data_IF_785922693165
#
_entry.id   IF_785922693165
#
_cell.length_a   1.000
_cell.length_b   1.000
_cell.length_c   1.000
_cell.angle_alpha   90.00
_cell.angle_beta   90.00
_cell.angle_gamma   90.00
#
_symmetry.space_group_name_H-M   'P 1'
#
loop_
_entity.id
_entity.type
_entity.pdbx_description
1 polymer ?
#
# COMPACT_ATOMS: atom_id res chain seq x y z
N UNK A 1 19.99 -3.11 63.39
CA UNK A 1 19.77 -2.28 62.20
C UNK A 1 19.60 -3.10 61.25
N UNK A 2 18.66 -3.06 60.22
CA UNK A 2 17.64 -2.23 59.25
C UNK A 2 18.48 -1.39 58.70
N UNK A 3 18.73 -1.12 57.76
CA UNK A 3 17.96 -1.83 56.73
C UNK A 3 18.53 -2.01 54.92
N UNK A 4 18.19 -2.91 54.03
CA UNK A 4 18.55 -2.80 52.72
C UNK A 4 18.53 -1.43 51.71
N UNK A 5 19.26 -2.14 50.21
CA UNK A 5 18.93 -1.74 49.08
C UNK A 5 19.69 -1.02 47.97
N UNK A 6 20.56 -1.55 47.31
CA UNK A 6 20.80 -0.90 46.32
C UNK A 6 20.62 -1.58 45.25
N UNK A 7 19.47 -1.68 44.48
CA UNK A 7 18.74 -2.48 42.96
C UNK A 7 19.26 -1.23 41.94
N UNK A 8 20.28 -1.36 40.93
CA UNK A 8 20.70 -0.75 40.14
C UNK A 8 19.73 -1.01 38.90
N UNK A 9 18.65 -0.62 38.55
CA UNK A 9 17.77 -0.62 37.05
C UNK A 9 18.12 -0.81 36.04
N UNK A 10 17.86 -2.48 35.14
CA UNK A 10 17.63 -1.86 34.27
C UNK A 10 18.66 -1.89 32.77
N UNK A 11 18.95 -2.75 32.24
CA UNK A 11 19.66 -2.78 31.13
C UNK A 11 19.15 -4.29 30.79
N UNK A 12 17.39 -3.70 30.49
CA UNK A 12 16.57 -4.41 28.90
C UNK A 12 17.03 -4.15 28.10
N UNK A 13 18.34 -4.12 27.37
CA UNK A 13 18.41 -4.09 26.10
C UNK A 13 19.46 -5.11 25.72
N UNK A 14 18.95 -6.59 25.54
CA UNK A 14 19.29 -7.45 24.75
C UNK A 14 18.78 -7.20 23.55
N UNK A 15 19.53 -6.32 22.81
CA UNK A 15 19.93 -6.42 21.40
C UNK A 15 18.42 -7.03 20.42
N UNK A 16 17.81 -5.90 19.57
CA UNK A 16 17.60 -6.31 18.56
C UNK A 16 16.60 -7.73 18.30
N UNK A 17 16.04 -8.51 18.38
CA UNK A 17 15.60 -9.54 17.60
C UNK A 17 15.34 -9.26 16.08
N UNK A 18 16.29 -9.97 15.80
CA UNK A 18 16.72 -9.93 14.37
C UNK A 18 15.61 -9.34 13.39
N UNK A 19 15.46 -8.44 12.17
CA UNK A 19 14.84 -7.97 11.53
C UNK A 19 14.34 -8.99 10.77
N UNK A 20 13.44 -9.58 11.18
CA UNK A 20 12.80 -10.10 10.05
C UNK A 20 12.26 -10.01 8.78
N UNK A 21 12.84 -10.15 7.48
CA UNK A 21 12.74 -9.62 6.53
C UNK A 21 11.05 -8.70 6.30
N UNK A 22 11.03 -7.54 6.60
CA UNK A 22 10.51 -6.45 6.70
C UNK A 22 9.45 -6.59 5.28
N UNK A 23 10.27 -7.14 4.43
CA UNK A 23 9.60 -6.67 2.97
C UNK A 23 10.17 -8.01 2.41
N UNK A 24 9.69 -9.40 2.17
CA UNK A 24 9.75 -10.54 1.96
C UNK A 24 10.22 -10.54 0.56
N UNK A 25 9.58 -9.63 -0.29
CA UNK A 25 9.27 -9.45 -1.63
C UNK A 25 10.40 -8.07 -2.44
N UNK A 26 11.04 -7.85 -1.49
CA UNK A 26 11.74 -6.73 -1.51
C UNK A 26 13.25 -7.07 -2.86
N UNK A 27 13.25 -6.38 -3.53
CA UNK A 27 14.61 -6.69 -5.27
C UNK A 27 13.81 -7.55 -6.12
N UNK A 28 12.53 -8.33 -5.64
CA UNK A 28 12.23 -9.09 -6.77
C UNK A 28 11.07 -8.08 -8.15
N UNK A 29 11.43 -9.14 -8.99
CA UNK A 29 10.44 -8.44 -10.19
C UNK A 29 8.33 -8.33 -9.48
N UNK A 30 8.51 -7.37 -10.28
CA UNK A 30 6.69 -7.17 -10.28
C UNK A 30 6.42 -7.99 -11.36
N UNK A 31 5.87 -9.10 -11.04
CA UNK A 31 5.62 -9.86 -12.45
C UNK A 31 4.07 -8.90 -12.76
N UNK A 32 2.96 -8.71 -12.41
CA UNK A 32 1.47 -8.08 -13.08
C UNK A 32 1.46 -6.93 -11.39
N UNK A 33 0.63 -5.87 -12.57
CA UNK A 33 -0.54 -5.02 -11.25
C UNK A 33 -1.94 -4.91 -11.71
N UNK A 34 -2.52 -4.95 -10.76
CA UNK A 34 -4.19 -4.98 -11.13
C UNK A 34 -4.22 -3.91 -10.23
N UNK A 35 -5.57 -3.18 -10.74
CA UNK A 35 -5.99 -1.73 -10.26
C UNK A 35 -7.42 -2.60 -9.99
N UNK A 36 -8.40 -2.13 -8.78
CA UNK A 36 -9.37 -2.66 -8.95
C UNK A 36 -9.97 -1.86 -7.74
N UNK A 37 -11.23 -0.89 -8.17
CA UNK A 37 -12.09 0.37 -7.64
C UNK A 37 -13.00 -0.89 -6.40
N UNK A 38 -12.92 -0.97 -5.41
CA UNK A 38 -13.75 -1.59 -4.00
C UNK A 38 -15.33 -1.16 -4.17
N UNK A 39 -15.10 0.12 -3.66
CA UNK A 39 -16.66 0.71 -4.23
C UNK A 39 -17.33 1.79 -5.58
N UNK A 40 -17.44 0.82 -6.68
CA UNK A 40 -17.30 1.06 -7.93
C UNK A 40 -19.06 2.33 -7.57
N UNK A 41 -18.45 3.43 -8.36
CA UNK A 41 -19.89 4.35 -8.38
C UNK A 41 -20.57 3.84 -9.45
N UNK A 42 -21.85 4.30 -9.70
CA UNK A 42 -22.97 4.04 -10.99
C UNK A 42 -22.15 4.81 -11.98
N UNK A 43 -21.25 5.87 -12.00
CA UNK A 43 -20.68 6.44 -13.20
C UNK A 43 -19.38 5.21 -13.24
N UNK A 44 -19.39 4.70 -14.73
CA UNK A 44 -18.72 3.84 -15.40
C UNK A 44 -17.06 4.53 -15.35
N UNK A 45 -17.81 5.58 -16.58
CA UNK A 45 -17.21 6.95 -17.02
C UNK A 45 -15.96 7.37 -15.80
N UNK A 46 -16.59 8.06 -15.07
CA UNK A 46 -16.37 8.08 -13.86
C UNK A 46 -14.90 7.16 -13.21
N UNK A 47 -15.41 6.07 -13.18
CA UNK A 47 -14.56 5.08 -12.22
C UNK A 47 -13.43 4.76 -13.57
N UNK A 48 -13.68 4.53 -14.76
CA UNK A 48 -12.52 4.52 -15.74
C UNK A 48 -11.29 5.49 -15.55
N UNK A 49 -11.96 6.75 -15.66
CA UNK A 49 -10.91 7.98 -15.16
C UNK A 49 -10.09 7.81 -13.83
N UNK A 50 -11.05 7.71 -12.76
CA UNK A 50 -10.03 7.81 -11.64
C UNK A 50 -8.77 6.00 -11.95
N UNK A 51 -9.19 4.62 -12.42
CA UNK A 51 -8.45 3.89 -12.43
C UNK A 51 -6.91 4.54 -13.27
N UNK A 52 -7.66 4.83 -14.37
CA UNK A 52 -6.65 5.46 -15.72
C UNK A 52 -5.71 6.41 -15.05
N UNK A 53 -5.98 7.50 -13.62
CA UNK A 53 -5.09 8.35 -13.25
C UNK A 53 -4.57 7.54 -12.42
N UNK A 54 -4.85 6.44 -11.69
CA UNK A 54 -3.78 5.98 -10.45
C UNK A 54 -2.85 5.12 -11.44
N UNK A 55 -3.72 4.73 -12.55
CA UNK A 55 -2.35 3.73 -12.99
C UNK A 55 -0.98 4.65 -13.66
N UNK A 56 -1.35 5.55 -14.29
CA UNK A 56 -0.54 6.89 -14.78
C UNK A 56 0.26 7.69 -13.81
N UNK A 57 -0.17 8.23 -12.06
CA UNK A 57 0.25 8.44 -11.49
C UNK A 57 1.32 7.30 -10.61
N UNK A 58 0.91 6.24 -10.65
CA UNK A 58 1.69 5.09 -9.69
C UNK A 58 3.52 4.91 -10.49
N UNK A 59 3.06 5.14 -11.81
CA UNK A 59 4.62 5.00 -12.50
C UNK A 59 5.35 3.63 -12.09
N UNK A 60 4.20 2.55 -12.16
CA UNK A 60 5.18 1.65 -11.62
C UNK A 60 4.77 0.40 -12.71
N UNK A 61 6.10 -0.38 -13.06
CA UNK A 61 5.72 -1.29 -14.06
C UNK A 61 6.39 -2.42 -13.75
N UNK A 62 5.95 -3.44 -14.71
CA UNK A 62 6.11 -5.24 -14.91
C UNK A 62 7.10 -5.20 -15.16
N UNK A 63 8.21 -5.49 -14.43
CA UNK A 63 10.00 -6.03 -14.39
C UNK A 63 10.08 -5.37 -14.31
N UNK A 64 9.70 -3.62 -12.99
CA UNK A 64 10.45 -3.56 -11.93
C UNK A 64 10.87 -4.33 -10.83
N UNK A 65 12.04 -3.70 -9.80
CA UNK A 65 12.21 -4.45 -8.67
C UNK A 65 10.85 -3.60 -7.84
N UNK A 66 10.42 -4.63 -7.03
CA UNK A 66 9.21 -4.14 -6.30
C UNK A 66 10.72 -3.74 -4.71
N UNK A 67 9.62 -2.68 -4.38
CA UNK A 67 9.98 -1.72 -3.24
C UNK A 67 8.92 -0.96 -2.50
N UNK A 68 8.65 -1.74 -1.21
CA UNK A 68 7.05 -1.25 -0.56
C UNK A 68 7.35 0.01 -0.49
N UNK A 69 8.54 0.77 0.11
CA UNK A 69 9.08 2.38 0.27
C UNK A 69 8.07 3.03 -1.19
N UNK A 70 9.09 2.66 -2.30
CA UNK A 70 8.42 2.83 -3.96
C UNK A 70 6.49 2.81 -3.44
N UNK A 71 6.50 1.95 -3.57
CA UNK A 71 4.82 1.53 -3.63
C UNK A 71 4.27 2.57 -2.65
N UNK A 72 4.62 2.75 -1.45
CA UNK A 72 4.55 3.76 -1.11
C UNK A 72 4.17 4.97 -1.28
N UNK A 73 5.36 6.00 -1.59
CA UNK A 73 5.52 6.80 -2.24
C UNK A 73 4.80 6.96 -3.52
N UNK A 74 4.07 6.17 -4.12
CA UNK A 74 3.49 6.37 -5.82
C UNK A 74 2.18 6.13 -5.17
N UNK A 75 1.71 5.71 -4.28
CA UNK A 75 0.50 5.55 -3.26
C UNK A 75 0.38 6.80 -2.76
N UNK A 76 0.73 7.64 -2.60
CA UNK A 76 0.76 8.82 -1.52
C UNK A 76 0.78 9.91 -2.88
N UNK A 77 1.55 9.67 -3.94
CA UNK A 77 1.41 9.90 -5.39
C UNK A 77 -0.16 9.77 -5.49
N UNK A 78 -0.75 8.98 -6.24
CA UNK A 78 -2.10 8.65 -6.16
C UNK A 78 -3.00 8.89 -6.00
N UNK A 79 -3.35 9.10 -4.03
CA UNK A 79 -4.14 9.89 -3.25
C UNK A 79 -4.49 11.28 -3.82
N UNK A 80 -3.57 11.76 -4.83
CA UNK A 80 -3.94 13.11 -4.81
C UNK A 80 -4.76 13.62 -6.00
N UNK A 81 -5.43 12.43 -6.36
CA UNK A 81 -5.99 12.30 -7.70
C UNK A 81 -7.49 12.63 -6.73
N UNK A 82 -8.57 13.61 -7.39
CA UNK A 82 -10.32 13.77 -6.88
C UNK A 82 -10.78 12.69 -7.15
N UNK A 83 -11.80 12.91 -5.94
CA UNK A 83 -12.84 11.68 -5.60
C UNK A 83 -12.08 10.28 -5.23
N UNK A 84 -10.71 9.72 -4.80
CA UNK A 84 -10.07 9.26 -3.24
C UNK A 84 -10.52 9.55 -2.55
N UNK A 85 -11.01 8.10 -2.12
CA UNK A 85 -10.86 8.46 -0.27
C UNK A 85 -10.07 7.60 0.06
N UNK A 86 -9.53 6.64 -0.22
CA UNK A 86 -8.52 5.75 0.64
C UNK A 86 -7.69 4.83 -0.70
N UNK A 87 -6.50 4.38 -0.67
CA UNK A 87 -5.74 3.48 -1.40
C UNK A 87 -4.73 2.78 -0.75
N UNK A 88 -4.94 1.34 -0.96
CA UNK A 88 -4.49 0.07 -0.44
C UNK A 88 -3.46 -0.41 -1.56
N UNK A 89 -2.75 -1.44 -0.71
CA UNK A 89 -2.20 -2.21 -1.81
C UNK A 89 -1.99 -3.62 -0.92
N UNK A 90 -2.09 -4.39 -2.02
CA UNK A 90 -1.54 -5.94 -1.77
C UNK A 90 -0.74 -6.49 -2.01
N UNK A 91 0.30 -7.36 -1.87
CA UNK A 91 1.44 -7.91 -2.48
C UNK A 91 1.23 -9.45 -2.28
N UNK A 92 1.46 -10.24 -3.44
CA UNK A 92 1.08 -11.44 -3.48
C UNK A 92 2.49 -12.26 -4.02
N UNK A 93 3.22 -13.50 -3.86
CA UNK A 93 3.87 -14.09 -4.41
C UNK A 93 3.32 -14.55 -6.19
N UNK A 94 3.98 -14.24 -7.03
CA UNK A 94 3.35 -15.13 -8.16
C UNK A 94 3.69 -16.18 -8.35
N UNK A 95 3.69 -16.91 -9.87
CA UNK A 95 3.83 -18.12 -9.84
C UNK A 95 5.26 -18.22 -11.03
N UNK A 96 5.64 -16.87 -11.28
CA UNK A 96 6.84 -16.63 -11.90
C UNK A 96 7.81 -16.21 -10.69
N UNK A 97 7.93 -16.54 -9.71
CA UNK A 97 8.46 -16.35 -8.74
C UNK A 97 8.99 -14.65 -8.11
N UNK A 98 8.14 -13.46 -8.82
CA UNK A 98 8.37 -12.20 -8.45
C UNK A 98 7.02 -11.62 -7.80
N UNK A 99 5.91 -10.79 -8.20
CA UNK A 99 5.05 -9.97 -6.86
C UNK A 99 4.09 -9.60 -7.74
N UNK A 100 2.81 -9.64 -7.65
CA UNK A 100 1.73 -9.71 -8.24
C UNK A 100 1.47 -8.23 -7.29
N UNK A 101 1.32 -7.17 -7.54
CA UNK A 101 1.00 -5.86 -6.75
C UNK A 101 -0.59 -6.02 -7.52
N UNK A 102 -1.34 -5.78 -6.16
CA UNK A 102 -2.90 -5.23 -6.47
C UNK A 102 -3.71 -3.97 -5.39
N UNK A 103 -3.55 -3.46 -6.29
CA UNK A 103 -4.18 -1.74 -5.98
C UNK A 103 -5.37 -1.46 -5.60
N UNK A 104 -5.57 -1.43 -4.78
CA UNK A 104 -6.90 -1.29 -3.99
C UNK A 104 -7.57 0.33 -3.61
N UNK A 105 -8.66 0.85 -4.78
CA UNK A 105 -8.89 2.06 -4.86
C UNK A 105 -10.61 2.21 -4.09
N UNK A 106 -10.45 3.14 -2.49
CA UNK A 106 -11.98 3.22 -2.53
C UNK A 106 -12.17 4.51 -2.50
N UNK A 107 -13.09 5.01 -3.32
CA UNK A 107 -13.88 6.40 -3.77
C UNK A 107 -14.48 7.18 -2.54
N UNK A 108 -14.49 8.41 -3.20
CA UNK A 108 -15.62 8.81 -1.49
C UNK A 108 -17.17 9.11 -2.25
N UNK A 109 -18.09 9.08 -0.89
CA UNK A 109 -19.34 8.66 -1.56
C UNK A 109 -20.07 10.20 -1.88
N UNK A 110 -19.39 11.18 -1.62
CA UNK A 110 -19.76 12.53 -2.51
C UNK A 110 -19.77 12.94 -3.95
N UNK A 111 -18.85 11.93 -4.28
CA UNK A 111 -18.80 11.76 -5.79
C UNK A 111 -19.26 11.01 -6.33
N UNK A 112 -20.55 10.39 -5.75
CA UNK A 112 -21.97 10.18 -6.67
C UNK A 112 -22.52 11.17 -7.41
N UNK A 113 -22.84 11.77 -8.75
CA UNK A 113 -23.09 12.45 -9.26
C UNK A 113 -24.63 12.13 -8.71
N UNK A 114 -25.23 13.01 -7.93
CA UNK A 114 -26.79 13.15 -7.78
C UNK A 114 -27.63 12.41 -8.78
N UNK A 115 -28.26 11.21 -8.68
CA UNK A 115 -29.00 10.40 -9.67
C UNK A 115 -30.18 11.16 -9.86
N UNK A 116 -29.87 12.43 -10.12
CA UNK A 116 -31.03 13.01 -11.29
C UNK A 116 -32.09 12.85 -12.21
N UNK A 117 -33.42 12.68 -10.97
CA UNK A 117 -34.60 12.20 -12.01
C UNK A 117 -34.67 10.77 -12.39
#
# INVERSE_FOLDING_TARGET
MTVPGLVPAGFDQALAQGIADAQPFSGRAIDSISIRITNPLADSAFNSRVEDGVRRALRLFPGSSYSDEQVTLALGAAKRIAGIAALDHETLPSAAGGVDLAILITLRDDTQPDAGR
#
